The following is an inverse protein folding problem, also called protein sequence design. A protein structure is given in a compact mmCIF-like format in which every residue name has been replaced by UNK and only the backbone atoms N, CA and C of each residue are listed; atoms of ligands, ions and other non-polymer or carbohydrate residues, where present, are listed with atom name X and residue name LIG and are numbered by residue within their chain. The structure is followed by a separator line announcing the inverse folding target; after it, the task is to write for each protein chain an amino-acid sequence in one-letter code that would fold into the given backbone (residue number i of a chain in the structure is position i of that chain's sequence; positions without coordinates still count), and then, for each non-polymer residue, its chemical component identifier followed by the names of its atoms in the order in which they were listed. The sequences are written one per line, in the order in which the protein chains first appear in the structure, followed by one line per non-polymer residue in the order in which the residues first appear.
data_IF_489863057292
#
_entry.id   IF_489863057292
#
_cell.length_a   1.000
_cell.length_b   1.000
_cell.length_c   1.000
_cell.angle_alpha   90.00
_cell.angle_beta   90.00
_cell.angle_gamma   90.00
#
_symmetry.space_group_name_H-M   'P 1'
#
loop_
_entity.id
_entity.type
_entity.pdbx_description
1 polymer ?
#
# COMPACT_ATOMS: atom_id res chain seq x y z
N UNK A 1 12.53 -46.40 4.96
CA UNK A 1 12.38 -45.78 4.04
C UNK A 1 11.78 -45.03 4.33
N UNK A 2 11.76 -45.05 4.03
CA UNK A 2 11.42 -44.11 4.20
C UNK A 2 11.20 -42.98 3.75
N UNK A 3 11.00 -42.97 4.22
CA UNK A 3 11.22 -41.63 3.27
C UNK A 3 10.11 -40.82 3.28
N UNK A 4 9.85 -40.46 3.97
CA UNK A 4 9.39 -39.25 3.95
C UNK A 4 9.29 -38.43 3.72
N UNK A 5 9.13 -38.10 3.61
CA UNK A 5 8.99 -37.34 3.20
C UNK A 5 8.23 -36.29 2.80
N UNK A 6 8.40 -35.84 3.13
CA UNK A 6 8.35 -34.81 3.51
C UNK A 6 7.85 -34.41 2.77
N UNK A 7 7.31 -33.97 2.92
CA UNK A 7 6.61 -33.64 2.85
C UNK A 7 6.30 -32.15 2.81
N UNK A 8 6.92 -31.83 2.28
CA UNK A 8 7.19 -29.99 2.52
C UNK A 8 5.55 -29.57 2.53
N UNK A 9 5.58 -29.04 2.68
CA UNK A 9 4.56 -28.34 2.26
C UNK A 9 4.57 -26.96 2.40
N UNK A 10 4.68 -26.65 1.46
CA UNK A 10 4.45 -25.48 0.84
C UNK A 10 3.27 -24.51 1.26
N UNK A 11 3.17 -24.13 2.26
CA UNK A 11 2.18 -23.12 2.23
C UNK A 11 2.52 -22.35 1.03
N UNK A 12 2.45 -22.39 0.33
CA UNK A 12 1.89 -21.00 -0.69
C UNK A 12 1.54 -19.66 -0.02
N UNK A 13 2.20 -19.08 0.09
CA UNK A 13 1.55 -17.64 0.46
C UNK A 13 0.69 -17.24 -0.52
N UNK A 14 -0.22 -16.61 -0.02
CA UNK A 14 -0.80 -15.38 -1.43
C UNK A 14 -0.53 -14.98 -1.93
N UNK A 15 -0.86 -14.74 -3.13
CA UNK A 15 -0.26 -13.32 -4.53
C UNK A 15 0.59 -12.09 -3.63
N UNK A 16 -0.35 -12.07 -2.76
CA UNK A 16 -0.57 -10.52 -2.46
C UNK A 16 0.41 -10.70 -0.53
N UNK A 17 1.33 -11.53 -0.67
CA UNK A 17 1.99 -11.70 0.61
C UNK A 17 2.91 -10.34 0.35
N UNK A 18 2.94 -10.06 2.13
CA UNK A 18 3.19 -8.59 1.96
C UNK A 18 2.89 -7.59 2.40
N UNK A 19 1.20 -7.58 1.83
CA UNK A 19 0.71 -6.38 1.79
C UNK A 19 -0.37 -6.98 2.98
N UNK A 20 -0.50 -5.53 3.71
CA UNK A 20 -0.92 -5.97 4.71
C UNK A 20 -1.93 -4.90 5.00
N UNK A 21 -3.44 -5.69 5.55
CA UNK A 21 -4.31 -4.41 5.48
C UNK A 21 -4.30 -3.07 6.62
N UNK A 22 -4.38 -2.43 6.79
CA UNK A 22 -4.00 -1.25 7.61
C UNK A 22 -5.65 -0.64 7.94
N UNK A 23 -6.33 -0.33 7.28
CA UNK A 23 -7.21 0.06 7.79
C UNK A 23 -8.58 0.15 6.57
N UNK A 24 -10.00 0.80 6.86
CA UNK A 24 -10.67 0.73 5.98
C UNK A 24 -11.66 2.22 6.16
N UNK A 25 -11.91 2.40 4.85
CA UNK A 25 -12.65 3.82 5.08
C UNK A 25 -14.20 3.51 4.77
N UNK A 26 -14.77 4.73 4.98
CA UNK A 26 -16.34 4.70 5.25
C UNK A 26 -17.23 4.61 3.89
N UNK A 27 -16.63 4.64 2.71
CA UNK A 27 -16.71 4.04 1.30
C UNK A 27 -16.76 2.69 1.07
N UNK A 28 -16.03 2.20 1.84
CA UNK A 28 -15.78 0.28 1.81
C UNK A 28 -14.65 -0.10 1.18
N UNK A 29 -13.64 1.13 0.58
CA UNK A 29 -12.38 0.41 0.27
C UNK A 29 -11.40 0.65 1.36
N UNK A 30 -10.53 -0.30 0.89
CA UNK A 30 -9.67 -1.02 2.07
C UNK A 30 -8.19 -0.49 1.79
N UNK A 31 -7.14 -0.48 2.66
CA UNK A 31 -5.99 -0.03 2.60
C UNK A 31 -5.17 -0.59 2.97
N UNK A 32 -4.25 -0.65 2.02
CA UNK A 32 -3.07 -1.84 2.15
C UNK A 32 -1.51 -0.93 2.39
N UNK A 33 -0.30 -2.10 3.06
CA UNK A 33 0.75 -1.18 3.03
C UNK A 33 1.78 -2.40 2.99
N UNK A 34 2.49 -2.46 2.65
CA UNK A 34 4.07 -3.51 2.71
C UNK A 34 4.62 -3.04 3.23
N UNK A 35 4.49 -3.39 4.40
CA UNK A 35 5.77 -3.02 5.69
C UNK A 35 7.46 -2.59 5.11
N UNK A 36 7.65 -4.29 4.24
CA UNK A 36 8.94 -4.52 3.98
C UNK A 36 9.48 -3.15 2.87
N UNK A 37 8.76 -2.73 2.42
CA UNK A 37 9.01 -1.72 1.32
C UNK A 37 9.51 -0.39 2.07
N UNK A 38 9.07 -0.14 3.28
CA UNK A 38 9.35 0.92 3.75
C UNK A 38 10.97 1.25 4.24
N UNK A 39 11.60 2.65 3.74
CA UNK A 39 12.34 2.80 3.54
C UNK A 39 12.67 4.28 4.13
N UNK A 40 13.70 4.08 5.25
CA UNK A 40 13.87 5.72 6.15
C UNK A 40 15.33 6.10 5.77
N UNK A 41 14.54 7.47 5.66
CA UNK A 41 15.78 8.47 5.55
C UNK A 41 16.04 9.41 6.41
N UNK A 42 16.60 9.29 7.94
CA UNK A 42 16.42 10.59 8.41
C UNK A 42 14.85 10.84 9.12
N UNK A 43 13.75 11.80 8.94
CA UNK A 43 12.67 11.52 9.56
C UNK A 43 11.59 11.22 8.40
N UNK A 44 11.96 10.97 7.12
CA UNK A 44 11.43 10.74 6.01
C UNK A 44 11.14 8.92 6.06
N UNK A 45 10.26 8.93 5.37
CA UNK A 45 10.12 7.07 5.16
C UNK A 45 9.24 6.96 3.54
N UNK A 46 9.64 6.15 2.56
CA UNK A 46 9.20 5.58 1.31
C UNK A 46 8.51 4.12 1.74
N UNK A 47 7.47 4.48 1.12
CA UNK A 47 6.57 3.17 1.30
C UNK A 47 5.33 2.98 0.40
N UNK A 48 5.18 1.38 -0.35
CA UNK A 48 4.15 1.27 -1.34
C UNK A 48 2.81 0.57 -0.29
N UNK A 49 1.88 1.63 -1.15
CA UNK A 49 0.77 1.36 -0.59
C UNK A 49 -0.30 0.50 -1.70
N UNK A 50 -1.93 0.16 -1.13
CA UNK A 50 -2.41 -0.13 -2.17
C UNK A 50 -3.76 -0.05 -1.69
N UNK A 51 -4.81 1.42 -2.33
CA UNK A 51 -6.59 1.02 -2.22
C UNK A 51 -7.00 -0.25 -2.99
N UNK A 52 -7.39 -0.44 -2.37
CA UNK A 52 -8.93 -1.23 -2.85
C UNK A 52 -10.25 -1.00 -2.87
N UNK A 53 -10.58 -1.42 -4.18
CA UNK A 53 -11.66 -0.06 -4.34
C UNK A 53 -12.44 -0.80 -4.50
N UNK A 54 -14.10 -0.58 -3.50
CA UNK A 54 -15.06 -1.24 -3.33
C UNK A 54 -15.71 -1.13 -4.23
N UNK A 55 -16.29 -0.60 -5.23
CA UNK A 55 -16.27 -0.37 -6.76
C UNK A 55 -15.34 0.19 -8.05
N UNK A 56 -15.90 -0.20 -8.77
CA UNK A 56 -14.86 -0.32 -10.28
C UNK A 56 -14.57 1.26 -10.29
N UNK A 57 -13.54 1.64 -10.37
CA UNK A 57 -13.40 2.73 -10.80
C UNK A 57 -13.47 3.28 -12.40
N UNK A 58 -13.15 5.23 -12.31
CA UNK A 58 -13.33 5.42 -13.40
C UNK A 58 -12.63 5.00 -14.79
N UNK A 59 -11.80 4.68 -14.45
CA UNK A 59 -10.96 3.63 -15.69
C UNK A 59 -10.80 2.32 -15.65
N UNK A 60 -12.19 1.90 -15.26
CA UNK A 60 -11.96 0.46 -14.58
C UNK A 60 -11.35 -0.41 -13.76
N UNK A 61 -10.26 0.15 -13.10
CA UNK A 61 -9.74 -0.04 -11.68
C UNK A 61 -10.26 -0.56 -10.70
N UNK A 62 -9.80 -2.10 -10.42
CA UNK A 62 -10.13 -2.29 -9.14
C UNK A 62 -9.22 -2.35 -7.73
N UNK A 63 -8.02 -1.59 -8.38
CA UNK A 63 -7.30 -1.00 -7.36
C UNK A 63 -6.32 0.16 -7.93
N UNK A 64 -5.81 0.69 -6.92
CA UNK A 64 -4.44 1.89 -7.15
C UNK A 64 -3.50 1.52 -6.02
N UNK A 65 -2.22 1.66 -7.41
CA UNK A 65 -0.77 1.67 -6.19
C UNK A 65 0.12 2.54 -6.24
N UNK A 66 0.23 3.38 -4.96
CA UNK A 66 0.95 4.37 -4.68
C UNK A 66 2.45 4.17 -3.83
N UNK A 67 3.26 4.96 -4.56
CA UNK A 67 4.07 5.28 -3.66
C UNK A 67 4.11 6.68 -3.27
N UNK A 68 4.45 6.23 -1.30
CA UNK A 68 4.51 7.41 -1.03
C UNK A 68 5.75 7.55 0.18
N UNK A 69 5.42 9.33 0.23
CA UNK A 69 6.44 9.59 1.02
C UNK A 69 5.76 10.24 2.47
N UNK A 70 6.25 10.05 3.79
CA UNK A 70 5.55 10.73 4.78
C UNK A 70 7.05 11.56 5.64
N UNK A 71 6.67 12.40 5.89
CA UNK A 71 7.67 13.06 6.74
C UNK A 71 7.03 13.39 8.20
N UNK A 72 7.78 12.03 9.11
CA UNK A 72 7.54 11.64 10.60
C UNK A 72 7.72 13.09 11.43
N UNK A 73 8.78 13.99 11.29
CA UNK A 73 8.66 15.17 12.12
C UNK A 73 7.70 16.33 11.89
N UNK A 74 7.54 16.84 10.60
CA UNK A 74 6.19 18.02 10.07
C UNK A 74 5.12 16.48 9.94
N UNK A 75 5.10 15.55 9.80
CA UNK A 75 3.76 15.20 10.36
C UNK A 75 3.15 15.11 8.56
N UNK A 76 3.58 15.33 7.81
CA UNK A 76 2.86 15.19 6.11
C UNK A 76 3.27 14.11 5.06
N UNK A 77 2.67 14.30 4.40
CA UNK A 77 2.63 12.84 3.16
C UNK A 77 2.51 13.94 1.68
N UNK A 78 3.52 12.86 0.68
CA UNK A 78 3.45 13.13 -0.59
C UNK A 78 3.41 12.23 -1.52
N UNK A 79 2.57 12.09 -2.82
CA UNK A 79 2.76 10.97 -3.48
C UNK A 79 4.14 10.92 -4.03
N UNK A 80 4.58 9.67 -4.61
CA UNK A 80 6.19 9.97 -5.65
C UNK A 80 5.55 9.14 -6.84
N UNK A 81 4.61 8.30 -6.73
CA UNK A 81 4.05 7.87 -7.94
C UNK A 81 2.46 6.98 -7.62
N UNK A 82 1.61 6.83 -9.09
CA UNK A 82 0.50 6.18 -8.53
C UNK A 82 -0.08 5.58 -9.99
N UNK A 83 -0.30 3.88 -9.78
CA UNK A 83 -0.68 3.24 -10.87
C UNK A 83 -1.98 2.67 -10.66
N UNK A 84 -3.01 2.60 -11.65
CA UNK A 84 -4.20 1.34 -11.55
C UNK A 84 -4.20 0.72 -12.56
N UNK A 85 -5.06 0.08 -11.37
CA UNK A 85 -4.77 -1.63 -12.02
C UNK A 85 -6.35 -2.11 -12.13
N UNK A 86 -6.45 -3.06 -13.62
CA UNK A 86 -7.10 -3.80 -13.79
C UNK A 86 -8.51 -4.63 -12.60
N UNK A 87 -7.45 -5.10 -11.34
CA UNK A 87 -7.95 -6.58 -10.56
C UNK A 87 -7.47 -5.86 -9.54
N UNK A 88 -7.92 -6.50 -8.34
CA UNK A 88 -7.43 -6.37 -6.86
C UNK A 88 -5.78 -6.48 -6.73
N UNK A 89 -5.40 -5.59 -5.81
CA UNK A 89 -3.96 -5.87 -5.10
C UNK A 89 -3.00 -5.64 -6.31
N UNK A 90 -3.47 -4.93 -7.32
CA UNK A 90 -2.26 -4.57 -8.02
C UNK A 90 -2.09 -5.19 -8.87
N UNK A 91 -3.02 -5.98 -9.47
CA UNK A 91 -2.67 -7.23 -10.46
C UNK A 91 -3.69 -6.62 -11.55
N UNK A 92 -3.52 -7.83 -12.81
CA UNK A 92 -4.03 -7.32 -13.88
C UNK A 92 -3.44 -6.70 -14.49
N UNK A 93 -4.06 -5.87 -15.73
CA UNK A 93 -3.62 -4.56 -16.79
C UNK A 93 -3.34 -3.76 -16.04
N UNK A 94 -2.00 -3.09 -16.49
CA UNK A 94 -1.92 -1.26 -15.86
C UNK A 94 -2.74 -0.72 -16.51
N UNK A 95 -3.49 0.16 -15.96
CA UNK A 95 -4.49 0.88 -17.29
C UNK A 95 -3.99 2.66 -17.12
N UNK A 96 -2.85 2.89 -16.16
CA UNK A 96 -2.43 3.81 -15.86
C UNK A 96 -1.16 4.10 -14.96
N UNK A 97 -0.13 4.82 -15.45
CA UNK A 97 0.93 4.65 -14.38
C UNK A 97 1.52 6.23 -14.60
N UNK A 98 1.83 6.83 -13.70
CA UNK A 98 2.26 8.46 -13.21
C UNK A 98 3.45 8.20 -12.22
N UNK A 99 4.70 8.80 -12.22
CA UNK A 99 5.33 8.72 -11.75
C UNK A 99 5.51 10.53 -11.36
N UNK A 100 5.51 10.46 -10.25
CA UNK A 100 5.59 12.17 -10.24
C UNK A 100 5.80 12.78 -8.47
N UNK A 101 6.27 13.47 -8.03
CA UNK A 101 6.61 14.20 -7.30
C UNK A 101 5.42 15.11 -6.78
N UNK A 102 4.76 14.39 -6.21
CA UNK A 102 3.79 15.59 -5.59
C UNK A 102 4.06 16.66 -4.41
N UNK A 103 3.03 17.49 -3.90
CA UNK A 103 3.16 18.57 -3.00
C UNK A 103 2.74 18.16 -2.01
N UNK A 104 3.75 18.60 -0.65
CA UNK A 104 3.82 17.90 0.56
C UNK A 104 1.86 18.60 1.27
N UNK A 105 1.42 17.79 1.56
CA UNK A 105 -0.04 17.69 2.64
C UNK A 105 -0.16 17.54 3.88
N UNK A 106 -0.20 18.56 4.13
CA UNK A 106 -0.54 18.27 6.39
C UNK A 106 -1.72 16.90 6.46
N UNK A 107 -1.23 16.15 7.46
CA UNK A 107 -1.62 14.62 7.89
C UNK A 107 -2.82 15.04 8.87
N UNK A 108 -3.64 14.94 8.72
CA UNK A 108 -4.45 15.47 9.44
C UNK A 108 -5.20 14.63 10.08
N UNK A 109 -5.47 14.51 11.59
CA UNK A 109 -5.89 13.72 12.24
C UNK A 109 -7.65 12.84 11.98
N UNK A 110 -7.42 11.88 12.23
CA UNK A 110 -8.24 10.75 12.24
C UNK A 110 -8.47 10.49 10.45
N UNK A 111 -7.58 11.02 9.83
CA UNK A 111 -7.81 10.44 8.55
C UNK A 111 -7.42 8.89 8.14
N UNK A 112 -7.20 8.45 6.71
CA UNK A 112 -6.36 7.31 6.45
C UNK A 112 -4.99 7.46 6.04
N UNK A 113 -5.06 8.87 5.88
CA UNK A 113 -2.87 9.38 6.09
C UNK A 113 -2.44 9.18 7.32
N UNK A 114 -3.51 9.78 8.59
CA UNK A 114 -2.80 9.47 9.65
C UNK A 114 -2.55 8.00 10.12
N UNK A 115 -3.51 7.17 9.68
CA UNK A 115 -3.46 5.66 9.93
C UNK A 115 -1.63 5.04 9.31
N UNK A 116 -1.63 5.69 8.02
CA UNK A 116 -0.60 5.26 7.36
C UNK A 116 0.92 5.94 8.00
N UNK A 117 0.86 7.25 8.43
CA UNK A 117 1.71 7.90 8.90
C UNK A 117 2.17 7.16 10.39
N UNK A 118 1.54 6.98 11.10
CA UNK A 118 1.59 5.76 12.32
C UNK A 118 2.18 5.03 12.28
N UNK A 119 1.75 4.09 11.13
CA UNK A 119 2.33 3.09 11.04
C UNK A 119 3.83 2.85 10.19
N UNK A 120 4.11 3.45 9.39
CA UNK A 120 5.63 4.01 8.92
C UNK A 120 6.53 4.71 9.95
N UNK A 121 5.62 5.60 10.85
CA UNK A 121 6.80 6.23 11.74
C UNK A 121 6.88 5.67 13.09
N UNK A 122 6.14 4.48 13.44
CA UNK A 122 6.26 4.22 14.78
C UNK A 122 5.29 5.03 15.90
N UNK A 123 4.53 5.69 15.28
CA UNK A 123 3.84 6.49 16.53
C UNK A 123 2.43 5.98 16.80
#
# INVERSE_FOLDING_TARGET
MKYLFSLLILIASPAWAGWVELTRGESGNVFYIDPATIRKDGNRRKVWTITGLNKVGSLGELSRKYRMEFDCKEERSRFLSISAHSKPMGAGDVLVIDNFIGEWQEVAPETIDEAFLKRVCGK
#
